data_IF_920007716708
#
_entry.id   IF_920007716708
#
_cell.length_a   1.000
_cell.length_b   1.000
_cell.length_c   1.000
_cell.angle_alpha   90.00
_cell.angle_beta   90.00
_cell.angle_gamma   90.00
#
_symmetry.space_group_name_H-M   'P 1'
#
loop_
_entity.id
_entity.type
_entity.pdbx_description
1 polymer ?
#
# COMPACT_ATOMS: atom_id res chain seq x y z
N UNK A 1 -6.46 -36.39 -41.11
CA UNK A 1 -6.20 -34.69 -41.00
C UNK A 1 -7.02 -34.39 -40.74
N UNK A 2 -7.15 -33.34 -39.54
CA UNK A 2 -7.90 -31.98 -39.56
C UNK A 2 -8.63 -31.56 -40.10
N UNK A 3 -9.96 -30.45 -40.47
CA UNK A 3 -10.67 -29.63 -39.23
C UNK A 3 -11.82 -29.30 -39.51
N UNK A 4 -11.90 -28.61 -38.12
CA UNK A 4 -13.60 -28.26 -37.52
C UNK A 4 -13.56 -26.93 -38.40
N UNK A 5 -14.93 -26.79 -39.09
CA UNK A 5 -15.31 -25.53 -39.34
C UNK A 5 -16.63 -25.55 -38.25
N UNK A 6 -16.52 -24.57 -37.07
CA UNK A 6 -17.40 -23.50 -36.63
C UNK A 6 -18.90 -23.48 -37.26
N UNK A 7 -20.08 -23.79 -36.63
CA UNK A 7 -21.34 -22.99 -36.72
C UNK A 7 -21.53 -21.95 -36.05
N UNK A 8 -22.59 -20.95 -36.75
CA UNK A 8 -22.51 -19.55 -35.87
C UNK A 8 -23.36 -18.91 -35.01
N UNK A 9 -22.96 -18.03 -34.27
CA UNK A 9 -23.91 -17.47 -33.09
C UNK A 9 -25.64 -17.49 -33.16
N UNK A 10 -25.79 -17.94 -31.76
CA UNK A 10 -27.46 -18.10 -31.54
C UNK A 10 -27.31 -17.42 -30.38
N UNK A 11 -27.99 -16.93 -29.58
CA UNK A 11 -28.30 -16.35 -28.62
C UNK A 11 -28.95 -16.84 -27.90
N UNK A 12 -28.91 -16.59 -26.44
CA UNK A 12 -29.95 -16.76 -25.59
C UNK A 12 -30.06 -16.01 -24.43
N UNK A 13 -30.81 -15.44 -24.21
CA UNK A 13 -31.73 -14.88 -23.27
C UNK A 13 -31.10 -15.61 -21.80
N UNK A 14 -30.36 -15.72 -21.41
CA UNK A 14 -30.26 -16.68 -20.17
C UNK A 14 -30.10 -15.78 -18.91
N UNK A 15 -31.20 -16.01 -17.98
CA UNK A 15 -31.44 -15.07 -16.33
C UNK A 15 -29.77 -15.22 -16.02
N UNK A 16 -29.01 -14.56 -15.41
CA UNK A 16 -27.83 -14.19 -14.66
C UNK A 16 -28.57 -15.40 -13.80
N UNK A 17 -27.43 -16.73 -13.51
CA UNK A 17 -27.57 -17.18 -11.99
C UNK A 17 -27.06 -16.42 -10.85
N UNK A 18 -27.62 -16.40 -9.54
CA UNK A 18 -27.46 -15.81 -8.64
C UNK A 18 -26.33 -16.39 -7.94
N UNK A 19 -24.88 -15.43 -8.04
CA UNK A 19 -23.84 -15.90 -7.76
C UNK A 19 -23.97 -16.19 -6.12
N UNK A 20 -24.19 -17.56 -6.00
CA UNK A 20 -24.13 -18.06 -4.37
C UNK A 20 -22.48 -17.91 -4.05
N UNK A 21 -22.25 -16.72 -3.39
CA UNK A 21 -20.98 -16.86 -3.01
C UNK A 21 -20.83 -17.54 -1.67
N UNK A 22 -19.98 -18.96 -2.33
CA UNK A 22 -19.83 -20.32 -1.43
C UNK A 22 -18.72 -19.75 0.09
N UNK A 23 -19.36 -19.99 1.11
CA UNK A 23 -19.16 -19.57 2.11
C UNK A 23 -18.22 -21.40 2.46
N UNK A 24 -17.59 -21.66 1.86
CA UNK A 24 -16.70 -22.39 1.97
C UNK A 24 -15.08 -22.17 2.42
N UNK A 25 -14.77 -22.29 3.47
CA UNK A 25 -13.60 -22.29 4.42
C UNK A 25 -12.62 -21.23 4.47
N UNK A 26 -13.05 -19.97 4.97
CA UNK A 26 -12.04 -18.88 5.03
C UNK A 26 -11.56 -18.66 6.57
N UNK A 27 -11.72 -19.81 7.49
CA UNK A 27 -11.31 -20.04 8.74
C UNK A 27 -10.43 -20.62 9.58
N UNK A 28 -9.68 -20.94 8.56
CA UNK A 28 -8.10 -21.35 9.26
C UNK A 28 -6.74 -20.44 9.38
N UNK A 29 -6.36 -19.91 9.12
CA UNK A 29 -5.17 -18.59 8.91
C UNK A 29 -5.30 -17.19 8.25
N UNK A 30 -6.22 -16.42 8.42
CA UNK A 30 -6.53 -15.08 7.99
C UNK A 30 -5.94 -14.51 9.02
N UNK A 31 -4.40 -13.70 9.04
CA UNK A 31 -3.74 -12.95 10.06
C UNK A 31 -4.60 -11.97 9.17
N UNK A 32 -5.03 -11.26 10.03
CA UNK A 32 -5.69 -9.81 9.79
C UNK A 32 -4.83 -8.52 9.68
N UNK A 33 -5.05 -7.84 8.48
CA UNK A 33 -3.87 -6.55 8.81
C UNK A 33 -4.90 -5.60 9.85
N UNK A 34 -3.97 -5.26 10.35
CA UNK A 34 -4.78 -3.71 11.52
C UNK A 34 -3.60 -3.37 11.75
N UNK A 35 -4.42 -2.02 11.15
CA UNK A 35 -3.97 -0.68 10.68
C UNK A 35 -3.41 0.33 12.03
N UNK A 36 -4.21 -0.26 13.21
CA UNK A 36 -3.79 0.33 14.61
C UNK A 36 -2.45 -0.29 14.71
N UNK A 37 -1.62 -1.30 14.51
CA UNK A 37 -0.66 -1.77 14.69
C UNK A 37 0.54 -1.00 13.97
N UNK A 38 0.57 -0.65 12.83
CA UNK A 38 1.12 0.44 12.40
C UNK A 38 1.77 1.30 13.48
N UNK A 39 3.03 1.61 13.23
CA UNK A 39 4.29 2.27 13.87
C UNK A 39 3.67 3.74 13.52
N UNK A 40 3.96 4.82 14.75
CA UNK A 40 2.90 6.09 14.72
C UNK A 40 4.26 7.02 13.48
N UNK A 41 3.49 7.80 12.65
CA UNK A 41 4.52 8.66 11.88
C UNK A 41 5.73 8.96 12.20
N UNK A 42 5.66 9.92 14.10
CA UNK A 42 6.99 10.29 14.68
C UNK A 42 7.87 9.39 14.40
N UNK A 43 7.40 7.78 14.71
CA UNK A 43 8.32 6.99 15.51
C UNK A 43 8.84 6.67 14.13
N UNK A 44 8.18 6.13 13.14
CA UNK A 44 8.41 5.25 11.98
C UNK A 44 9.50 6.17 11.15
N UNK A 45 9.21 7.83 11.30
CA UNK A 45 9.70 9.09 10.18
C UNK A 45 11.78 8.88 10.94
N UNK A 46 11.32 9.04 12.46
CA UNK A 46 12.71 9.15 13.47
C UNK A 46 13.59 8.33 12.95
N UNK A 47 13.67 6.93 12.91
CA UNK A 47 14.24 6.00 12.08
C UNK A 47 14.26 5.68 10.92
N UNK A 48 13.97 6.27 10.40
CA UNK A 48 14.16 6.44 8.48
C UNK A 48 15.34 7.37 8.34
N UNK A 49 15.15 8.95 9.08
CA UNK A 49 15.78 9.73 8.80
C UNK A 49 16.74 10.18 9.71
N UNK A 50 18.15 10.02 10.06
CA UNK A 50 18.88 10.48 10.78
C UNK A 50 18.80 12.25 11.48
N UNK A 51 18.48 12.61 11.04
CA UNK A 51 18.23 14.77 11.00
C UNK A 51 16.78 14.61 10.74
N UNK A 52 16.18 14.46 11.30
CA UNK A 52 14.29 14.79 11.31
C UNK A 52 14.52 15.74 12.46
N UNK A 53 14.34 16.99 11.39
CA UNK A 53 13.93 18.37 12.94
C UNK A 53 12.81 18.52 13.16
N UNK A 54 11.51 18.02 13.53
CA UNK A 54 10.34 18.43 14.06
C UNK A 54 10.12 19.39 14.50
N UNK A 55 10.03 20.79 13.36
CA UNK A 55 9.40 22.35 14.34
C UNK A 55 8.16 22.09 14.34
N UNK A 56 7.33 21.47 13.67
CA UNK A 56 6.04 21.64 13.40
C UNK A 56 5.40 20.25 13.03
N UNK A 57 4.06 20.33 13.22
CA UNK A 57 3.81 19.05 12.50
C UNK A 57 3.66 18.65 10.89
N UNK A 58 4.23 18.97 9.72
CA UNK A 58 4.71 19.16 8.82
C UNK A 58 6.21 19.17 8.97
N UNK A 59 7.20 18.64 8.15
CA UNK A 59 8.61 18.61 8.38
C UNK A 59 8.85 18.07 6.88
N UNK A 60 10.08 18.91 6.53
CA UNK A 60 10.57 18.62 4.93
C UNK A 60 11.76 18.19 5.32
N UNK A 61 12.30 17.08 4.31
CA UNK A 61 13.47 16.67 4.60
C UNK A 61 13.78 15.86 3.10
N UNK A 62 15.32 15.12 2.87
CA UNK A 62 15.45 15.51 1.41
C UNK A 62 15.15 14.14 1.55
N UNK A 63 14.22 14.23 -0.05
CA UNK A 63 13.80 12.76 -0.63
C UNK A 63 14.80 11.81 -0.58
N UNK A 64 13.95 10.44 0.14
CA UNK A 64 14.53 9.12 -0.18
C UNK A 64 14.19 8.55 -1.28
N UNK A 65 13.42 9.16 -2.36
CA UNK A 65 12.76 8.29 -3.32
C UNK A 65 13.98 8.68 -4.85
N UNK A 66 14.20 9.62 -4.63
CA UNK A 66 15.24 10.17 -6.15
C UNK A 66 16.83 10.83 -5.36
N UNK A 67 17.56 10.86 -6.12
CA UNK A 67 18.80 11.58 -5.54
C UNK A 67 18.32 13.37 -5.40
N UNK A 68 18.21 13.63 -4.31
CA UNK A 68 17.64 14.63 -3.81
C UNK A 68 18.89 15.72 -2.93
N UNK A 69 19.25 17.23 -3.57
CA UNK A 69 20.02 17.92 -3.37
C UNK A 69 19.43 18.83 -2.12
N UNK A 70 18.43 19.23 -1.91
CA UNK A 70 17.43 19.92 -1.47
C UNK A 70 16.42 19.34 -0.43
N UNK A 71 15.83 19.80 0.49
CA UNK A 71 14.37 19.04 1.14
C UNK A 71 13.37 19.33 0.07
N UNK A 72 12.92 18.71 -0.25
CA UNK A 72 11.45 18.32 -1.28
C UNK A 72 10.82 17.66 -0.90
N UNK A 73 10.97 16.63 0.29
CA UNK A 73 10.16 15.57 0.80
C UNK A 73 8.99 16.46 1.75
N UNK A 74 7.97 16.93 1.97
CA UNK A 74 7.40 17.18 2.86
C UNK A 74 6.15 15.76 3.24
N UNK A 75 6.55 15.59 4.71
CA UNK A 75 5.75 14.64 5.64
C UNK A 75 4.88 15.00 6.77
N UNK A 76 3.67 15.10 6.76
CA UNK A 76 2.52 15.11 7.76
C UNK A 76 2.54 14.26 8.80
N UNK A 77 3.28 14.63 9.59
CA UNK A 77 3.38 14.06 11.38
C UNK A 77 2.11 13.57 12.06
N UNK A 78 1.04 14.33 11.82
CA UNK A 78 -0.21 14.18 11.74
C UNK A 78 -1.43 13.29 10.93
N UNK A 79 -1.38 14.14 10.14
CA UNK A 79 -2.14 13.47 9.16
C UNK A 79 -1.48 12.08 8.55
N UNK A 80 -0.41 11.77 8.46
CA UNK A 80 0.54 10.62 8.56
C UNK A 80 0.38 10.55 6.69
N UNK A 81 0.05 11.40 6.13
CA UNK A 81 0.57 11.39 4.39
C UNK A 81 2.09 12.29 4.15
N UNK A 82 2.67 11.94 3.23
CA UNK A 82 3.43 12.71 2.59
C UNK A 82 3.81 12.78 1.06
N UNK A 83 4.67 13.93 0.35
CA UNK A 83 4.33 14.21 -1.04
C UNK A 83 5.85 14.59 -1.30
N UNK A 84 6.59 14.26 -2.09
CA UNK A 84 7.41 15.05 -2.48
C UNK A 84 7.28 15.83 -3.92
N UNK A 85 7.87 16.79 -3.87
CA UNK A 85 7.36 18.01 -5.13
C UNK A 85 8.24 17.94 -6.10
N UNK A 86 9.64 17.01 -5.55
CA UNK A 86 10.52 16.96 -7.08
C UNK A 86 10.21 15.72 -7.67
N UNK A 87 10.19 14.79 -7.53
CA UNK A 87 9.80 13.58 -7.93
C UNK A 87 8.19 13.05 -8.09
N UNK A 88 7.24 13.94 -7.30
CA UNK A 88 6.04 13.41 -7.27
C UNK A 88 5.73 12.08 -6.26
N UNK A 89 5.98 11.62 -5.76
CA UNK A 89 6.18 10.48 -4.49
C UNK A 89 5.00 10.73 -3.76
N UNK A 90 4.11 10.28 -3.78
CA UNK A 90 2.96 10.46 -2.53
C UNK A 90 2.43 9.64 -1.77
N UNK A 91 1.51 9.39 -0.36
CA UNK A 91 1.21 8.56 0.05
C UNK A 91 0.25 9.31 1.25
N UNK A 92 -0.81 8.11 1.83
CA UNK A 92 -1.47 8.81 2.54
C UNK A 92 -1.10 8.02 4.27
N UNK A 93 -0.19 6.96 4.13
CA UNK A 93 0.45 6.66 5.32
C UNK A 93 1.45 6.19 5.49
N UNK A 94 2.14 5.73 6.83
CA UNK A 94 3.59 4.84 6.92
C UNK A 94 3.01 3.55 6.14
N UNK A 95 2.77 3.03 5.68
CA UNK A 95 2.61 1.85 4.86
C UNK A 95 2.76 1.91 3.91
N UNK A 96 1.96 2.77 2.88
CA UNK A 96 2.53 3.41 1.73
C UNK A 96 4.07 3.90 1.31
N UNK A 97 4.16 4.75 2.33
CA UNK A 97 6.11 4.92 2.18
C UNK A 97 6.82 3.79 2.15
N UNK A 98 6.59 3.15 3.38
CA UNK A 98 7.37 1.84 3.38
C UNK A 98 7.36 1.14 2.01
N UNK A 99 6.33 0.56 1.86
CA UNK A 99 6.27 0.14 0.45
C UNK A 99 6.64 0.58 -0.79
N UNK A 100 7.00 1.66 -0.53
CA UNK A 100 7.39 2.59 -1.98
C UNK A 100 8.84 2.60 -1.29
N UNK A 101 9.43 2.69 -0.55
CA UNK A 101 10.32 3.11 -0.16
C UNK A 101 11.29 1.75 -0.55
N UNK A 102 10.70 0.72 -0.06
CA UNK A 102 11.44 -0.56 -0.18
C UNK A 102 11.19 -1.45 -1.57
N UNK A 103 10.39 -1.14 -2.11
CA UNK A 103 9.33 -1.91 -3.19
C UNK A 103 8.38 -3.20 -2.49
N UNK A 104 8.33 -2.85 -1.50
CA UNK A 104 7.44 -4.11 -1.03
C UNK A 104 5.94 -4.49 -1.84
N UNK A 105 5.27 -5.55 -1.78
CA UNK A 105 4.32 -5.78 -2.05
C UNK A 105 3.34 -5.38 -0.50
N UNK A 106 2.41 -5.63 -0.58
CA UNK A 106 1.31 -5.36 0.05
C UNK A 106 1.55 -6.06 1.52
N UNK A 107 2.00 -7.35 1.77
CA UNK A 107 1.96 -8.16 2.56
C UNK A 107 2.99 -8.11 3.14
N UNK A 108 4.68 -7.99 2.70
CA UNK A 108 5.62 -8.23 3.09
C UNK A 108 5.83 -6.90 3.45
N UNK A 109 5.27 -5.27 3.24
CA UNK A 109 5.07 -4.06 4.19
C UNK A 109 4.69 -4.45 5.55
N UNK A 110 3.12 -5.52 5.54
CA UNK A 110 2.51 -5.37 6.60
C UNK A 110 3.16 -6.51 7.89
N UNK A 111 3.91 -6.87 7.07
CA UNK A 111 4.86 -8.03 8.28
C UNK A 111 6.14 -7.38 8.55
N UNK A 112 6.84 -6.89 8.04
CA UNK A 112 8.32 -5.89 8.53
C UNK A 112 7.92 -4.72 9.27
N UNK A 113 6.78 -4.29 9.81
CA UNK A 113 6.00 -3.84 10.60
C UNK A 113 5.16 -4.02 11.26
N UNK A 114 5.08 -5.50 11.43
CA UNK A 114 4.47 -6.14 12.48
C UNK A 114 2.67 -6.17 12.51
N UNK A 115 2.24 -5.66 11.66
CA UNK A 115 0.95 -5.36 12.11
C UNK A 115 -0.38 -5.89 11.50
N UNK A 116 -0.05 -7.43 11.34
CA UNK A 116 -0.76 -8.49 11.40
C UNK A 116 -1.34 -9.09 12.86
N UNK A 117 -2.50 -8.84 13.00
CA UNK A 117 -3.00 -9.47 14.07
C UNK A 117 -3.25 -11.19 13.99
N UNK A 118 -3.06 -11.75 15.22
CA UNK A 118 -2.88 -13.53 15.47
C UNK A 118 -4.36 -13.42 15.33
#
# INVERSE_FOLDING_TARGET
MNDVKNPPFVGANGAFPKNQHTNYTRKKYRREFDRSRLPTPISYYSNQFKILKIKSEQVSVKCCFHDDKSPSLNINLVDSYFRCFGCGAKGCDVLAFHRLRYGLNFVDAVTELGAWNE
#
